data_IF_399133102386
#
_entry.id   IF_399133102386
#
_cell.length_a   1.000
_cell.length_b   1.000
_cell.length_c   1.000
_cell.angle_alpha   90.00
_cell.angle_beta   90.00
_cell.angle_gamma   90.00
#
_symmetry.space_group_name_H-M   'P 1'
#
loop_
_entity.id
_entity.type
_entity.pdbx_description
1 polymer ?
#
# COMPACT_ATOMS: atom_id res chain seq x y z
N UNK A 1 17.11 -16.21 -15.51
CA UNK A 1 17.01 -15.87 -14.17
C UNK A 1 16.17 -14.88 -13.71
N UNK A 2 16.91 -13.59 -13.61
CA UNK A 2 16.16 -12.37 -12.87
C UNK A 2 15.01 -11.84 -13.78
N UNK A 3 14.95 -12.11 -15.06
CA UNK A 3 13.72 -11.61 -16.21
C UNK A 3 12.26 -12.46 -16.12
N UNK A 4 12.79 -14.02 -15.86
CA UNK A 4 11.45 -14.67 -15.53
C UNK A 4 11.15 -14.61 -14.03
N UNK A 5 11.87 -14.10 -13.29
CA UNK A 5 11.45 -13.89 -11.79
C UNK A 5 10.19 -12.64 -12.00
N UNK A 6 10.91 -11.72 -12.67
CA UNK A 6 9.94 -10.32 -12.52
C UNK A 6 8.65 -10.63 -13.66
N UNK A 7 9.10 -11.38 -14.18
CA UNK A 7 7.09 -11.75 -15.00
C UNK A 7 6.50 -12.48 -14.47
N UNK A 8 6.69 -13.66 -13.63
CA UNK A 8 6.22 -14.37 -12.27
C UNK A 8 5.79 -13.52 -11.30
N UNK A 9 6.58 -12.17 -11.40
CA UNK A 9 5.78 -11.70 -9.91
C UNK A 9 5.15 -10.52 -10.48
N UNK A 10 5.43 -10.04 -11.86
CA UNK A 10 3.75 -9.52 -12.86
C UNK A 10 2.60 -9.75 -12.62
N UNK A 11 2.92 -11.01 -12.81
CA UNK A 11 1.79 -12.09 -13.02
C UNK A 11 0.75 -12.39 -11.67
N UNK A 12 1.55 -12.55 -10.71
CA UNK A 12 1.12 -12.39 -9.33
C UNK A 12 0.73 -11.47 -8.75
N UNK A 13 1.11 -10.54 -9.08
CA UNK A 13 0.70 -8.92 -8.57
C UNK A 13 -0.50 -8.52 -9.06
N UNK A 14 -0.34 -8.92 -10.74
CA UNK A 14 -1.75 -8.60 -11.15
C UNK A 14 -3.04 -9.23 -11.34
N UNK A 15 -2.75 -10.56 -11.03
CA UNK A 15 -3.59 -11.55 -10.88
C UNK A 15 -4.00 -11.77 -9.45
N UNK A 16 -3.39 -11.27 -8.56
CA UNK A 16 -3.74 -11.00 -7.10
C UNK A 16 -4.67 -9.63 -6.92
N UNK A 17 -4.18 -8.57 -7.38
CA UNK A 17 -5.37 -7.49 -7.55
C UNK A 17 -6.58 -7.24 -8.18
N UNK A 18 -6.33 -8.28 -9.35
CA UNK A 18 -7.90 -8.29 -10.15
C UNK A 18 -8.58 -9.09 -9.25
N UNK A 19 -8.11 -10.31 -8.80
CA UNK A 19 -8.96 -10.98 -7.99
C UNK A 19 -9.02 -10.43 -7.08
N UNK A 20 -8.72 -10.16 -6.17
CA UNK A 20 -9.16 -8.98 -4.62
C UNK A 20 -9.94 -7.95 -5.21
N UNK A 21 -9.62 -6.99 -6.13
CA UNK A 21 -10.75 -5.65 -6.42
C UNK A 21 -11.63 -6.34 -6.91
N UNK A 22 -11.94 -7.46 -7.86
CA UNK A 22 -13.21 -7.53 -8.23
C UNK A 22 -13.87 -8.78 -7.33
N UNK A 23 -13.05 -9.58 -6.23
CA UNK A 23 -13.80 -10.01 -4.98
C UNK A 23 -14.42 -8.87 -3.85
N UNK A 24 -13.79 -8.16 -3.69
CA UNK A 24 -13.87 -6.78 -2.76
C UNK A 24 -15.18 -6.01 -3.32
N UNK A 25 -15.24 -5.70 -5.01
CA UNK A 25 -16.25 -4.95 -5.63
C UNK A 25 -17.38 -5.79 -5.07
N UNK A 26 -17.16 -7.31 -5.65
CA UNK A 26 -18.35 -7.89 -5.48
C UNK A 26 -19.11 -7.97 -4.52
N UNK A 27 -18.45 -8.01 -3.26
CA UNK A 27 -18.62 -8.57 -1.65
C UNK A 27 -19.09 -6.94 -0.72
N UNK A 28 -19.08 -5.58 -1.65
CA UNK A 28 -19.76 -4.63 -1.65
C UNK A 28 -20.44 -4.60 -2.32
N UNK A 29 -21.17 -5.15 -3.39
CA UNK A 29 -22.46 -5.11 -4.26
C UNK A 29 -22.91 -6.17 -3.48
N UNK A 30 -22.94 -6.90 -3.19
CA UNK A 30 -24.07 -8.08 -2.77
C UNK A 30 -24.33 -7.87 -1.58
N UNK A 31 -23.20 -7.72 -0.49
CA UNK A 31 -23.67 -6.97 0.59
C UNK A 31 -24.93 -6.05 1.21
N UNK A 32 -25.12 -4.94 0.22
CA UNK A 32 -25.79 -4.05 -0.07
C UNK A 32 -26.93 -4.49 -0.72
N UNK A 33 -27.01 -5.35 -1.47
CA UNK A 33 -28.03 -5.83 -1.70
C UNK A 33 -28.94 -7.09 -1.20
N UNK A 34 -28.27 -7.93 -0.37
CA UNK A 34 -28.37 -8.64 0.28
C UNK A 34 -29.44 -8.12 1.61
N UNK A 35 -28.67 -7.02 2.25
CA UNK A 35 -29.25 -5.84 3.38
C UNK A 35 -30.76 -5.74 2.84
N UNK A 36 -31.16 -4.83 1.46
CA UNK A 36 -31.85 -4.52 0.99
C UNK A 36 -33.13 -5.52 0.72
N UNK A 37 -32.90 -6.51 0.29
CA UNK A 37 -33.06 -7.76 0.19
C UNK A 37 -33.85 -8.45 1.55
N UNK A 38 -33.14 -8.47 2.73
CA UNK A 38 -33.64 -8.79 4.15
C UNK A 38 -34.77 -8.37 4.46
N UNK A 39 -34.58 -6.73 4.37
CA UNK A 39 -35.57 -5.23 5.02
C UNK A 39 -36.56 -5.17 4.43
N UNK A 40 -36.60 -6.15 3.02
CA UNK A 40 -37.38 -5.71 2.04
C UNK A 40 -37.90 -4.45 1.55
N UNK A 41 -36.76 -3.67 1.95
CA UNK A 41 -36.91 -1.59 1.45
C UNK A 41 -36.23 -1.75 -0.40
N UNK A 42 -36.74 -0.85 -0.66
CA UNK A 42 -35.78 -0.41 -1.62
C UNK A 42 -34.75 0.99 -1.78
N UNK A 43 -35.05 1.37 -0.02
CA UNK A 43 -34.40 2.05 -0.03
C UNK A 43 -33.05 2.02 0.24
N UNK A 44 -32.33 2.94 -0.30
CA UNK A 44 -31.07 2.91 -0.25
C UNK A 44 -30.17 3.15 1.20
N UNK A 45 -29.48 2.42 1.75
CA UNK A 45 -28.88 2.65 3.04
C UNK A 45 -27.83 3.70 3.09
N UNK A 46 -28.41 5.29 2.45
CA UNK A 46 -27.09 6.12 2.18
C UNK A 46 -26.51 6.70 3.26
N UNK A 47 -26.63 6.69 4.51
CA UNK A 47 -25.86 6.63 5.41
C UNK A 47 -24.29 5.52 5.97
N UNK A 48 -24.60 4.38 5.38
CA UNK A 48 -24.38 3.26 5.43
C UNK A 48 -23.02 3.39 4.32
N UNK A 49 -23.63 3.48 3.53
CA UNK A 49 -22.80 3.57 1.83
C UNK A 49 -21.80 5.01 1.93
N UNK A 50 -22.42 5.85 2.53
CA UNK A 50 -21.67 6.92 2.70
C UNK A 50 -20.28 7.03 4.07
N UNK A 51 -20.44 6.44 4.88
CA UNK A 51 -20.04 6.00 5.87
C UNK A 51 -18.61 5.17 5.19
N UNK A 52 -19.08 4.36 4.70
CA UNK A 52 -18.12 2.94 3.87
C UNK A 52 -17.21 3.63 3.16
N UNK A 53 -17.93 4.23 2.43
CA UNK A 53 -16.50 5.38 1.00
C UNK A 53 -16.08 6.24 2.02
N UNK A 54 -16.50 6.91 2.81
CA UNK A 54 -15.64 7.83 3.62
C UNK A 54 -14.57 7.14 4.31
N UNK A 55 -14.59 5.79 5.47
CA UNK A 55 -13.70 5.17 6.00
C UNK A 55 -12.71 4.20 4.75
N UNK A 56 -12.96 4.10 4.01
CA UNK A 56 -12.60 3.40 2.75
C UNK A 56 -11.06 4.18 2.48
N UNK A 57 -11.83 5.72 1.73
CA UNK A 57 -11.30 6.49 1.71
C UNK A 57 -10.00 7.16 2.78
N UNK A 58 -10.41 7.29 4.00
CA UNK A 58 -9.47 7.55 5.37
C UNK A 58 -9.04 6.37 5.60
N UNK A 59 -9.26 5.51 5.92
CA UNK A 59 -8.32 4.66 6.15
C UNK A 59 -7.43 4.15 4.74
N UNK A 60 -7.27 4.21 3.50
CA UNK A 60 -6.46 4.39 2.63
C UNK A 60 -5.47 5.40 2.96
N UNK A 61 -5.69 6.57 3.15
CA UNK A 61 -5.01 7.93 3.75
C UNK A 61 -4.18 7.67 5.01
N UNK A 62 -5.02 7.06 5.58
CA UNK A 62 -4.56 7.04 7.09
C UNK A 62 -3.17 6.14 7.50
N UNK A 63 -3.24 5.13 6.18
CA UNK A 63 -2.41 3.92 6.15
C UNK A 63 -1.14 4.36 6.07
N UNK A 64 -1.22 5.50 4.99
CA UNK A 64 0.38 6.26 4.58
C UNK A 64 0.77 7.00 6.18
N UNK A 65 -0.04 7.70 6.94
CA UNK A 65 0.78 7.79 8.53
C UNK A 65 1.06 6.77 9.28
N UNK A 66 0.24 6.15 9.85
CA UNK A 66 0.33 4.25 10.02
C UNK A 66 1.87 3.81 9.28
N UNK A 67 1.84 3.46 8.32
CA UNK A 67 3.05 2.95 8.31
C UNK A 67 4.44 3.34 8.23
N UNK A 68 4.30 5.16 7.71
CA UNK A 68 5.19 5.99 8.18
C UNK A 68 6.05 5.80 9.47
N UNK A 69 5.22 6.06 10.73
CA UNK A 69 5.19 5.60 12.12
C UNK A 69 5.35 4.70 12.35
N UNK A 70 4.94 3.51 12.10
CA UNK A 70 5.48 1.83 12.26
C UNK A 70 6.66 1.81 11.37
N UNK A 71 7.31 2.26 10.23
CA UNK A 71 8.55 2.17 10.10
C UNK A 71 9.33 2.51 10.53
N UNK A 72 9.04 4.18 11.28
CA UNK A 72 10.28 4.46 11.82
C UNK A 72 10.05 4.10 13.04
N UNK A 73 9.00 3.69 14.13
CA UNK A 73 9.06 3.16 15.47
C UNK A 73 9.22 2.42 15.71
N UNK A 74 8.80 1.33 14.58
CA UNK A 74 8.79 -0.38 15.49
C UNK A 74 9.69 -1.11 14.10
N UNK A 75 9.82 -0.92 12.86
CA UNK A 75 10.76 -1.19 11.82
C UNK A 75 12.36 -0.99 11.99
N UNK A 76 12.61 0.34 12.28
CA UNK A 76 14.01 0.91 12.32
C UNK A 76 14.10 0.43 13.76
N UNK A 77 13.37 -0.03 14.77
CA UNK A 77 13.90 0.04 16.19
C UNK A 77 13.61 -1.75 16.36
N UNK A 78 12.33 -2.34 17.31
CA UNK A 78 12.31 -3.41 17.58
C UNK A 78 12.13 -4.71 16.67
N UNK A 79 11.83 -4.10 15.42
CA UNK A 79 11.61 -4.97 14.16
C UNK A 79 12.61 -4.76 13.05
N UNK A 80 13.73 -4.49 13.79
CA UNK A 80 14.78 -4.28 12.50
C UNK A 80 15.43 -5.33 12.37
N UNK A 81 15.26 -6.24 13.04
CA UNK A 81 15.92 -7.74 12.50
C UNK A 81 15.23 -8.53 11.15
N UNK A 82 13.34 -8.13 11.15
CA UNK A 82 12.82 -8.39 10.04
C UNK A 82 13.24 -7.34 9.10
N UNK A 83 13.01 -6.01 9.19
CA UNK A 83 12.94 -5.11 8.19
C UNK A 83 14.37 -4.93 7.38
N UNK A 84 15.91 -5.41 8.44
CA UNK A 84 17.33 -5.51 8.01
C UNK A 84 16.99 -6.38 6.08
N UNK A 85 16.25 -7.33 6.22
CA UNK A 85 16.14 -7.88 4.85
C UNK A 85 16.03 -6.77 3.53
N UNK A 86 15.38 -5.82 3.93
CA UNK A 86 15.06 -4.95 2.83
C UNK A 86 15.84 -3.80 3.19
N UNK A 87 16.82 -3.99 3.23
CA UNK A 87 18.03 -2.74 3.73
C UNK A 87 18.80 -3.11 2.62
N UNK A 88 19.15 -4.58 2.60
CA UNK A 88 20.21 -5.25 2.12
C UNK A 88 19.89 -5.60 0.45
N UNK A 89 20.66 -5.75 -0.27
CA UNK A 89 20.38 -6.42 -2.01
C UNK A 89 19.65 -7.72 -1.29
N UNK A 90 18.61 -8.12 -2.26
CA UNK A 90 17.65 -8.91 -2.41
C UNK A 90 18.40 -10.47 -2.24
N UNK A 91 18.13 -11.58 -1.46
CA UNK A 91 18.87 -12.82 -1.85
C UNK A 91 17.11 -13.77 -2.35
N UNK A 92 17.20 -14.25 -3.72
CA UNK A 92 15.77 -14.71 -3.67
C UNK A 92 14.35 -14.30 -3.92
N UNK A 93 13.18 -15.01 -3.84
CA UNK A 93 12.18 -14.25 -4.06
C UNK A 93 11.18 -13.22 -2.91
N UNK A 94 11.19 -13.89 -1.64
CA UNK A 94 10.53 -12.62 -0.44
C UNK A 94 11.76 -12.66 0.42
N UNK A 95 10.94 -11.79 1.16
CA UNK A 95 11.99 -10.81 1.84
C UNK A 95 11.26 -11.33 3.32
N UNK A 96 12.14 -11.79 4.64
CA UNK A 96 11.95 -11.41 5.94
C UNK A 96 10.62 -10.14 6.07
N UNK A 97 10.97 -9.18 6.29
CA UNK A 97 9.99 -8.05 5.77
C UNK A 97 8.69 -8.13 5.14
N UNK A 98 8.68 -9.10 4.22
CA UNK A 98 7.31 -9.38 3.32
C UNK A 98 6.48 -9.75 4.66
N UNK A 99 6.66 -10.03 5.86
CA UNK A 99 5.53 -10.30 6.42
C UNK A 99 5.13 -8.95 7.39
N UNK A 100 5.94 -7.68 7.14
CA UNK A 100 4.70 -6.57 7.51
C UNK A 100 3.36 -6.64 6.63
N UNK A 101 3.52 -7.45 5.16
CA UNK A 101 2.74 -7.20 4.55
C UNK A 101 1.29 -7.95 5.24
N UNK A 102 1.87 -9.03 5.05
CA UNK A 102 0.76 -9.81 6.49
C UNK A 102 -0.39 -9.51 7.41
N UNK A 103 0.79 -8.72 8.03
CA UNK A 103 0.52 -8.16 9.42
C UNK A 103 -0.34 -7.41 9.07
N UNK A 104 -0.36 -6.43 8.10
CA UNK A 104 -1.10 -5.69 7.77
C UNK A 104 -2.68 -6.37 6.87
N UNK A 105 -2.25 -7.07 5.90
CA UNK A 105 -3.76 -7.45 5.54
C UNK A 105 -4.16 -8.51 6.39
N UNK A 106 -4.20 -9.15 7.50
CA UNK A 106 -4.78 -9.56 8.77
C UNK A 106 -5.88 -8.56 8.75
N UNK A 107 -5.83 -7.64 9.63
CA UNK A 107 -6.88 -6.76 10.09
C UNK A 107 -7.87 -6.15 9.32
N UNK A 108 -7.06 -5.98 8.03
CA UNK A 108 -8.11 -5.78 6.61
C UNK A 108 -9.20 -6.53 6.24
N UNK A 109 -8.78 -8.16 6.51
CA UNK A 109 -9.40 -9.03 5.99
C UNK A 109 -10.55 -8.94 7.30
N UNK A 110 -9.77 -9.46 8.25
CA UNK A 110 -10.79 -9.52 9.69
C UNK A 110 -12.09 -8.18 9.62
N UNK A 111 -11.64 -7.04 9.56
CA UNK A 111 -12.79 -5.87 8.77
C UNK A 111 -13.55 -5.74 8.14
N UNK A 112 -13.44 -6.90 6.74
CA UNK A 112 -13.84 -6.83 5.34
C UNK A 112 -15.12 -8.34 5.54
N UNK A 113 -14.17 -9.25 6.64
CA UNK A 113 -15.29 -10.80 6.95
C UNK A 113 -16.51 -10.33 8.11
N UNK A 114 -15.79 -9.42 9.11
CA UNK A 114 -16.75 -9.11 9.77
C UNK A 114 -17.92 -7.82 9.64
N UNK A 115 -17.33 -7.28 8.18
CA UNK A 115 -18.22 -5.84 7.45
C UNK A 115 -19.04 -6.72 6.60
N UNK A 116 -19.08 -7.91 5.99
CA UNK A 116 -19.64 -8.73 5.09
C UNK A 116 -20.42 -9.34 6.11
N UNK A 117 -20.47 -10.08 6.84
CA UNK A 117 -21.50 -10.82 7.47
C UNK A 117 -22.34 -10.40 8.05
N UNK A 118 -22.48 -9.29 8.69
CA UNK A 118 -23.48 -8.61 9.82
C UNK A 118 -24.03 -7.22 8.41
N UNK A 119 -25.17 -7.27 9.21
CA UNK A 119 -26.20 -5.86 8.74
C UNK A 119 -25.91 -4.93 9.84
N UNK A 120 -26.12 -3.30 8.48
CA UNK A 120 -26.25 -1.95 9.30
C UNK A 120 -24.57 -1.51 9.54
N UNK A 121 -25.11 -0.19 9.61
CA UNK A 121 -23.95 1.32 10.02
C UNK A 121 -22.58 0.46 10.23
N UNK A 122 -22.24 -0.02 11.50
CA UNK A 122 -21.32 -0.54 12.10
C UNK A 122 -20.26 -1.28 11.23
N UNK A 123 -20.85 -2.44 10.89
CA UNK A 123 -20.35 -3.27 10.06
C UNK A 123 -20.13 -2.90 8.53
N UNK A 124 -20.92 -1.93 8.17
CA UNK A 124 -20.12 -1.19 6.79
C UNK A 124 -19.30 -0.13 6.86
N UNK A 125 -19.10 0.42 8.08
CA UNK A 125 -17.76 1.31 8.71
C UNK A 125 -16.77 0.13 8.59
N UNK A 126 -17.22 -0.96 9.21
CA UNK A 126 -15.48 -2.08 9.33
C UNK A 126 -15.32 -2.23 7.74
N UNK A 127 -16.00 -2.84 7.16
CA UNK A 127 -16.09 -2.67 5.93
C UNK A 127 -15.17 -2.10 4.92
N UNK A 128 -15.63 -0.28 4.66
CA UNK A 128 -15.04 0.40 4.55
C UNK A 128 -13.73 0.52 4.88
N UNK A 129 -13.70 0.49 5.71
CA UNK A 129 -11.83 0.67 6.75
C UNK A 129 -10.90 -0.53 6.30
N UNK A 130 -11.34 -1.60 6.02
CA UNK A 130 -10.78 -2.65 5.71
C UNK A 130 -10.51 -3.02 4.25
N UNK A 131 -11.39 -2.06 3.45
CA UNK A 131 -11.14 -1.82 2.15
C UNK A 131 -10.01 -0.97 1.45
N UNK A 132 -10.22 0.54 2.75
CA UNK A 132 -9.06 1.50 2.55
C UNK A 132 -8.03 0.98 2.89
N UNK A 133 -7.53 -0.14 3.75
CA UNK A 133 -6.57 -0.72 4.38
C UNK A 133 -6.30 -1.59 2.73
N UNK A 134 -6.99 -2.86 2.28
CA UNK A 134 -6.52 -3.36 1.11
C UNK A 134 -6.41 -2.24 -0.12
N UNK A 135 -6.99 -0.98 -0.57
CA UNK A 135 -6.50 -0.28 -1.40
C UNK A 135 -5.23 0.05 -1.05
N UNK A 136 -4.86 0.37 0.27
CA UNK A 136 -3.34 1.25 0.35
C UNK A 136 -2.21 0.12 0.02
N UNK A 137 -2.53 -1.07 0.66
CA UNK A 137 -1.58 -2.36 0.14
C UNK A 137 -1.50 -2.78 -0.91
N UNK A 138 -2.71 -2.45 -2.01
CA UNK A 138 -2.30 -2.75 -2.90
C UNK A 138 -0.89 -1.44 -3.62
N UNK A 139 -1.85 -0.35 -3.56
CA UNK A 139 -0.80 0.77 -3.98
C UNK A 139 0.70 0.51 -3.24
N UNK A 140 0.58 0.47 -2.33
CA UNK A 140 2.39 0.35 -1.71
C UNK A 140 2.67 -1.24 -2.70
N UNK A 141 2.54 -1.87 -2.77
CA UNK A 141 3.34 -3.41 -3.62
C UNK A 141 3.35 -2.87 -4.71
N UNK A 142 2.64 -2.14 -5.30
CA UNK A 142 2.54 -1.91 -7.12
C UNK A 142 4.04 -0.50 -6.74
N UNK A 143 4.39 0.72 -6.19
CA UNK A 143 5.00 1.36 -5.78
C UNK A 143 5.88 1.33 -5.02
N UNK A 144 6.01 0.70 -4.27
CA UNK A 144 6.84 0.14 -3.60
C UNK A 144 7.77 -1.07 -4.01
N UNK A 145 7.25 -2.03 -4.00
CA UNK A 145 7.74 -3.47 -4.38
C UNK A 145 7.83 -3.59 -6.11
N UNK A 146 7.20 -2.95 -6.52
CA UNK A 146 7.29 -2.88 -8.04
C UNK A 146 7.60 -1.95 -8.64
N UNK A 147 7.98 -0.77 -8.41
CA UNK A 147 8.57 0.71 -8.83
C UNK A 147 10.23 0.98 -8.44
N UNK A 148 9.81 0.90 -6.89
CA UNK A 148 10.97 1.27 -6.16
C UNK A 148 12.05 0.17 -6.30
N UNK A 149 11.56 -1.23 -5.59
CA UNK A 149 12.57 -2.25 -5.46
C UNK A 149 12.84 -2.83 -7.17
N UNK A 150 11.92 -2.57 -7.90
CA UNK A 150 12.06 -3.38 -9.06
C UNK A 150 11.65 -4.97 -9.40
N UNK A 151 10.99 -5.24 -8.27
CA UNK A 151 10.64 -6.63 -8.18
C UNK A 151 9.49 -6.94 -9.51
N UNK A 152 8.93 -6.12 -10.17
CA UNK A 152 8.35 -6.61 -10.82
C UNK A 152 7.55 -5.07 -11.75
N UNK A 153 7.83 -5.10 -13.13
CA UNK A 153 7.72 -3.97 -14.33
C UNK A 153 6.10 -3.45 -13.88
N UNK A 154 6.15 -2.26 -13.69
CA UNK A 154 5.25 -1.19 -13.37
C UNK A 154 4.14 -0.70 -14.82
N UNK A 155 5.02 -0.87 -15.56
CA UNK A 155 4.94 -0.46 -17.04
C UNK A 155 4.94 0.99 -17.26
N UNK A 156 3.71 1.78 -17.44
CA UNK A 156 3.49 3.64 -17.31
C UNK A 156 4.03 4.13 -16.18
N UNK A 157 3.72 3.38 -14.83
CA UNK A 157 3.51 4.31 -13.55
C UNK A 157 5.28 4.62 -13.40
N UNK A 158 5.94 3.86 -14.02
CA UNK A 158 7.48 4.30 -13.58
C UNK A 158 7.64 5.36 -14.82
N UNK A 159 7.00 6.02 -15.14
CA UNK A 159 7.21 7.30 -16.21
C UNK A 159 6.88 8.83 -15.67
N UNK A 160 5.71 8.15 -14.95
CA UNK A 160 5.30 9.63 -13.56
C UNK A 160 6.00 10.47 -12.97
N UNK A 161 6.27 11.36 -13.72
CA UNK A 161 7.31 12.61 -12.58
C UNK A 161 7.13 12.03 -11.11
N UNK A 162 6.07 12.36 -10.63
CA UNK A 162 5.69 12.09 -8.82
C UNK A 162 6.55 10.54 -8.80
N UNK A 163 6.01 9.57 -9.09
CA UNK A 163 6.50 8.42 -8.60
C UNK A 163 8.06 8.36 -8.99
N UNK A 164 9.03 8.95 -9.41
CA UNK A 164 9.69 9.04 -9.72
C UNK A 164 10.73 9.43 -8.84
N UNK A 165 10.14 10.67 -8.13
CA UNK A 165 10.45 11.45 -6.91
C UNK A 165 10.52 10.63 -5.79
N UNK A 166 9.22 9.79 -5.51
CA UNK A 166 9.35 9.26 -4.43
C UNK A 166 9.85 7.89 -4.38
N UNK A 167 10.18 7.51 -5.37
CA UNK A 167 11.56 6.08 -5.54
C UNK A 167 12.56 6.96 -5.51
N UNK A 168 13.43 7.78 -6.12
CA UNK A 168 14.42 8.35 -5.24
C UNK A 168 14.61 8.89 -3.82
N UNK A 169 13.29 9.51 -3.50
CA UNK A 169 13.01 9.63 -1.69
C UNK A 169 13.51 7.92 -1.14
N UNK A 170 12.91 7.23 -1.44
CA UNK A 170 12.91 5.64 -0.82
C UNK A 170 14.56 5.26 -1.25
N UNK A 171 14.99 5.43 -1.92
CA UNK A 171 16.64 5.37 -2.10
C UNK A 171 17.72 6.04 -1.21
N UNK A 172 16.92 7.33 -0.96
CA UNK A 172 17.82 8.52 0.24
C UNK A 172 17.70 7.48 1.37
N UNK A 173 16.25 6.97 1.35
CA UNK A 173 16.11 6.56 2.81
C UNK A 173 16.89 4.78 2.99
N UNK A 174 17.39 4.01 1.87
CA UNK A 174 18.25 3.10 2.07
C UNK A 174 19.29 3.27 2.00
N UNK A 175 19.96 4.62 1.24
CA UNK A 175 21.54 4.78 1.81
C UNK A 175 21.80 5.75 3.13
N UNK A 176 20.47 4.73 3.80
CA UNK A 176 20.64 5.93 5.17
C UNK A 176 21.18 7.01 5.57
N UNK A 177 20.76 7.98 4.48
CA UNK A 177 20.97 9.52 4.52
C UNK A 177 20.05 10.06 5.33
N UNK A 178 20.26 11.59 6.25
CA UNK A 178 19.25 12.23 6.96
C UNK A 178 18.80 11.50 8.32
N UNK A 179 19.98 10.45 8.79
CA UNK A 179 19.25 10.06 9.64
C UNK A 179 17.96 8.68 9.54
N UNK A 180 18.18 8.21 8.29
CA UNK A 180 17.17 7.32 7.69
C UNK A 180 16.00 8.29 7.08
N UNK A 181 16.02 9.17 7.30
CA UNK A 181 14.87 10.02 6.82
C UNK A 181 14.76 9.80 5.02
N UNK A 182 13.29 9.94 4.78
CA UNK A 182 12.54 9.46 4.74
C UNK A 182 11.69 8.51 5.37
N UNK A 183 10.70 8.41 5.66
CA UNK A 183 10.01 6.66 6.73
C UNK A 183 8.75 6.90 5.31
N UNK A 184 7.60 7.48 5.24
CA UNK A 184 6.50 7.25 4.63
C UNK A 184 6.67 6.94 3.11
N UNK A 185 6.31 6.50 2.43
CA UNK A 185 6.29 6.25 1.28
C UNK A 185 5.67 7.58 0.29
N UNK A 186 4.67 7.76 0.47
CA UNK A 186 3.93 8.91 -0.09
C UNK A 186 4.23 10.28 0.43
N UNK A 187 4.65 10.43 1.49
CA UNK A 187 4.90 11.85 2.47
C UNK A 187 6.00 11.88 1.89
N UNK A 188 7.38 10.66 1.92
CA UNK A 188 8.35 10.93 1.85
C UNK A 188 9.29 11.98 1.09
N UNK A 189 8.73 12.14 0.16
CA UNK A 189 9.04 13.76 -0.02
C UNK A 189 8.61 14.82 0.55
N UNK A 190 8.14 15.17 1.70
CA UNK A 190 7.44 16.35 2.14
C UNK A 190 8.40 15.92 3.57
N UNK A 191 8.98 15.11 4.09
CA UNK A 191 9.80 14.72 5.00
C UNK A 191 11.53 14.86 4.65
N UNK A 192 11.29 14.52 3.31
CA UNK A 192 12.86 15.19 2.87
C UNK A 192 13.57 16.56 3.04
N UNK A 193 11.97 17.19 2.48
CA UNK A 193 12.05 18.09 2.39
C UNK A 193 12.18 19.26 3.71
N UNK A 194 11.59 18.23 4.92
CA UNK A 194 11.93 19.23 6.37
C UNK A 194 13.10 19.10 6.75
N UNK A 195 14.07 17.77 6.44
CA UNK A 195 15.36 17.53 7.10
C UNK A 195 16.48 18.26 5.84
N UNK A 196 16.00 18.93 4.85
CA UNK A 196 17.30 19.45 3.67
C UNK A 196 17.24 18.56 2.62
N UNK A 197 16.95 17.80 2.31
CA UNK A 197 17.32 16.50 1.71
C UNK A 197 16.62 16.43 -0.40
N UNK A 198 16.07 18.19 -0.70
CA UNK A 198 15.81 18.17 -1.77
C UNK A 198 17.10 18.41 -2.94
N UNK A 199 18.21 18.31 -2.36
CA UNK A 199 19.47 18.97 -3.11
C UNK A 199 20.04 17.79 -3.35
N UNK A 200 19.68 16.21 -2.93
CA UNK A 200 19.84 14.90 -3.34
C UNK A 200 19.00 14.17 -4.22
N UNK A 201 17.81 14.35 -3.44
CA UNK A 201 16.65 13.99 -4.30
C UNK A 201 16.73 14.56 -5.90
N UNK A 202 17.11 15.82 -5.95
CA UNK A 202 17.03 16.27 -7.49
C UNK A 202 18.21 15.93 -8.49
N UNK A 203 19.57 15.71 -7.63
CA UNK A 203 20.59 15.10 -8.15
C UNK A 203 20.18 13.27 -8.45
N UNK A 204 19.17 12.55 -7.53
CA UNK A 204 18.92 10.96 -7.75
C UNK A 204 18.26 11.30 -9.26
N UNK A 205 17.16 11.63 -9.11
CA UNK A 205 16.09 12.29 -10.22
C UNK A 205 15.98 12.65 -11.44
N UNK A 206 17.39 13.55 -11.35
CA UNK A 206 18.57 14.04 -12.62
C UNK A 206 19.15 12.78 -13.29
N UNK A 207 19.97 12.37 -12.12
CA UNK A 207 20.89 11.19 -13.14
C UNK A 207 20.06 9.64 -13.50
N UNK A 208 19.06 9.89 -12.83
CA UNK A 208 18.02 8.68 -13.56
C UNK A 208 17.47 9.09 -14.79
N UNK A 209 17.05 10.59 -15.31
CA UNK A 209 17.21 11.11 -16.66
C UNK A 209 18.14 10.60 -17.54
N UNK A 210 19.72 10.77 -16.87
CA UNK A 210 20.33 10.44 -17.98
C UNK A 210 20.88 9.44 -18.46
N UNK A 211 20.03 7.67 -17.80
CA UNK A 211 20.48 6.34 -17.82
C UNK A 211 19.54 5.82 -18.55
N UNK A 212 18.66 6.43 -19.10
CA UNK A 212 17.39 6.38 -20.18
C UNK A 212 18.06 6.56 -21.32
#
# INVERSE_FOLDING_TARGET
>A
KKKAERTTYLFAAVASSTLIGGLSIGAACYRFLWQMQEKGSSELPALEILGTVSLALGAAVGMEFWARWAHKALWHSCLWSMHKSHHVPRQGPFEVNDVFAIVNAVPAIALMSYGFSHQGLLPGLCFGTGLGITIFGMAYMFVHDGLVHQRFSVGPLADVPYFRKVAAAHQIHHANLFDGVPYGLFLGLKELEAVGGELELKKLVSNRHHKK
#
